data_IF_934526277033
#
_entry.id   IF_934526277033
#
_cell.length_a   1.000
_cell.length_b   1.000
_cell.length_c   1.000
_cell.angle_alpha   90.00
_cell.angle_beta   90.00
_cell.angle_gamma   90.00
#
_symmetry.space_group_name_H-M   'P 1'
#
loop_
_entity.id
_entity.type
_entity.pdbx_description
1 polymer ?
#
# COMPACT_ATOMS: atom_id res chain seq x y z
N UNK A 1 -6.46 -0.73 -11.99
CA UNK A 1 -5.83 -0.20 -12.71
C UNK A 1 -4.67 -1.61 -13.43
N UNK A 2 -4.62 -1.51 -14.19
CA UNK A 2 -3.61 -2.71 -14.98
C UNK A 2 -1.97 -2.12 -14.87
N UNK A 3 -1.37 -2.97 -14.96
CA UNK A 3 0.17 -2.24 -15.26
C UNK A 3 0.47 -1.44 -15.92
N UNK A 4 -0.14 -0.85 -17.52
CA UNK A 4 0.36 -0.05 -18.30
C UNK A 4 -0.27 0.83 -17.76
N UNK A 5 -1.61 1.30 -16.99
CA UNK A 5 -2.11 2.47 -16.60
C UNK A 5 -1.18 2.93 -15.49
N UNK A 6 -0.94 1.64 -15.01
CA UNK A 6 0.46 2.78 -13.82
C UNK A 6 1.52 3.06 -14.14
N UNK A 7 1.95 2.44 -15.66
CA UNK A 7 2.74 3.13 -15.81
C UNK A 7 3.12 4.58 -16.88
N UNK A 8 1.80 3.83 -17.29
CA UNK A 8 1.73 5.76 -18.00
C UNK A 8 1.09 6.87 -16.63
N UNK A 9 0.74 6.39 -15.55
CA UNK A 9 0.75 7.55 -14.53
C UNK A 9 1.86 7.85 -13.97
N UNK A 10 2.61 7.33 -14.04
CA UNK A 10 4.22 7.50 -13.39
C UNK A 10 5.03 7.84 -14.34
N UNK A 11 5.14 8.14 -15.63
CA UNK A 11 5.61 8.55 -16.58
C UNK A 11 4.86 9.95 -16.59
N UNK A 12 3.29 10.53 -16.47
CA UNK A 12 3.18 11.51 -16.30
C UNK A 12 3.31 12.38 -14.94
N UNK A 13 3.70 11.66 -13.66
CA UNK A 13 4.39 12.26 -12.97
C UNK A 13 5.63 12.85 -12.63
N UNK A 14 6.71 12.02 -13.38
CA UNK A 14 8.00 12.45 -13.79
C UNK A 14 8.15 13.27 -14.96
N UNK A 15 6.68 13.62 -15.48
CA UNK A 15 6.83 15.13 -16.13
C UNK A 15 6.30 16.19 -15.57
N UNK A 16 5.75 16.21 -14.91
CA UNK A 16 5.48 17.17 -13.82
C UNK A 16 6.85 17.49 -12.72
N UNK A 17 7.03 16.10 -12.10
CA UNK A 17 8.20 16.55 -11.03
C UNK A 17 9.28 15.11 -11.41
N UNK A 18 10.24 15.74 -12.86
CA UNK A 18 11.40 14.85 -13.30
C UNK A 18 12.15 14.76 -11.92
N UNK A 19 12.55 15.20 -11.10
CA UNK A 19 13.62 15.32 -9.84
C UNK A 19 13.26 14.09 -8.67
N UNK A 20 12.12 13.94 -8.97
CA UNK A 20 11.45 13.10 -7.61
C UNK A 20 10.77 11.48 -8.44
N UNK A 21 11.35 10.51 -7.41
CA UNK A 21 11.11 9.10 -7.71
C UNK A 21 9.62 8.97 -6.93
N UNK A 22 8.76 8.36 -7.63
CA UNK A 22 7.50 8.29 -6.93
C UNK A 22 7.86 6.95 -6.15
N UNK A 23 7.32 7.10 -5.32
CA UNK A 23 6.93 5.53 -4.14
C UNK A 23 5.07 5.56 -4.12
N UNK A 24 4.67 4.00 -4.35
CA UNK A 24 3.54 3.63 -4.32
C UNK A 24 3.21 3.24 -2.90
N UNK A 25 2.19 3.15 -2.73
CA UNK A 25 2.13 3.12 -0.88
C UNK A 25 0.57 2.16 -0.55
N UNK A 26 -0.21 2.38 -1.63
CA UNK A 26 -1.64 1.53 -1.49
C UNK A 26 -1.48 0.42 -2.41
N UNK A 27 -2.67 -0.47 -2.70
CA UNK A 27 -3.01 -1.63 -3.46
C UNK A 27 -2.37 -1.80 -5.00
N UNK A 28 -1.94 -0.74 -5.27
CA UNK A 28 -1.21 -0.49 -6.58
C UNK A 28 0.27 -1.10 -6.48
N UNK A 29 0.91 -0.94 -5.06
CA UNK A 29 1.94 -1.28 -4.69
C UNK A 29 2.28 -2.96 -5.04
N UNK A 30 1.05 -3.64 -4.61
CA UNK A 30 1.29 -5.25 -5.35
C UNK A 30 1.51 -5.65 -7.15
N UNK A 31 1.75 -4.88 -7.76
CA UNK A 31 2.31 -4.82 -9.24
C UNK A 31 3.87 -5.13 -9.03
N UNK A 32 4.40 -4.53 -7.84
CA UNK A 32 5.83 -4.81 -7.46
C UNK A 32 6.05 -6.86 -7.56
N UNK A 33 4.94 -7.13 -6.99
CA UNK A 33 5.33 -8.78 -6.20
C UNK A 33 4.36 -9.90 -7.44
N UNK A 34 3.76 -9.65 -7.82
CA UNK A 34 2.13 -10.13 -8.15
C UNK A 34 2.30 -10.07 -10.03
N UNK A 35 2.84 -10.98 -10.52
CA UNK A 35 2.31 -11.28 -11.74
C UNK A 35 0.97 -11.53 -12.32
N UNK A 36 0.04 -11.82 -11.38
CA UNK A 36 -1.29 -11.52 -11.84
C UNK A 36 -2.36 -11.00 -10.40
N UNK A 37 -2.76 -9.46 -10.52
CA UNK A 37 -3.58 -8.85 -9.64
C UNK A 37 -4.51 -9.27 -9.52
N UNK A 38 -5.07 -9.45 -7.97
CA UNK A 38 -6.64 -9.77 -8.00
C UNK A 38 -7.66 -8.82 -8.41
N UNK A 39 -8.95 -9.05 -8.76
CA UNK A 39 -9.37 -8.34 -9.29
C UNK A 39 -9.91 -6.87 -8.69
N UNK A 40 -9.99 -6.89 -7.41
CA UNK A 40 -10.07 -5.89 -6.11
C UNK A 40 -9.14 -4.99 -6.89
N UNK A 41 -7.79 -5.53 -6.78
CA UNK A 41 -6.64 -4.37 -7.03
C UNK A 41 -6.80 -3.86 -8.31
N UNK A 42 -7.34 -4.41 -9.29
CA UNK A 42 -7.50 -3.67 -10.73
C UNK A 42 -8.28 -3.46 -10.65
N UNK A 43 -9.62 -2.96 -9.99
CA UNK A 43 -10.74 -2.43 -10.10
C UNK A 43 -10.70 -0.70 -9.52
N UNK A 44 -9.05 -0.74 -8.50
CA UNK A 44 -8.97 0.35 -7.98
C UNK A 44 -8.65 1.44 -9.35
N UNK A 45 -9.20 2.46 -9.54
CA UNK A 45 -9.03 3.44 -10.29
C UNK A 45 -8.16 4.53 -9.58
N UNK A 46 -7.81 4.25 -8.41
CA UNK A 46 -6.53 5.47 -7.94
C UNK A 46 -5.30 4.65 -7.41
N UNK A 47 -4.04 5.70 -7.62
CA UNK A 47 -2.81 5.46 -7.13
C UNK A 47 -2.35 6.16 -6.01
N UNK A 48 -2.07 5.15 -4.87
CA UNK A 48 -1.45 6.42 -3.38
C UNK A 48 0.12 6.39 -4.05
N UNK A 49 0.38 7.70 -3.99
CA UNK A 49 1.70 7.82 -3.99
C UNK A 49 2.30 9.00 -2.88
N UNK A 50 3.53 8.55 -2.59
CA UNK A 50 4.56 9.61 -1.53
C UNK A 50 5.59 10.14 -2.28
N UNK A 51 6.05 10.84 -2.36
CA UNK A 51 7.70 11.26 -2.67
C UNK A 51 8.61 11.98 -1.76
N UNK A 52 9.54 10.72 -1.93
CA UNK A 52 10.74 10.86 -1.28
C UNK A 52 11.41 12.07 -0.92
N UNK A 53 10.73 13.54 -1.29
CA UNK A 53 11.53 14.80 -0.64
C UNK A 53 10.40 15.52 0.25
N UNK A 54 9.27 14.70 0.07
CA UNK A 54 8.13 15.11 1.07
C UNK A 54 7.83 16.57 0.65
N UNK A 55 7.80 17.16 -0.46
CA UNK A 55 7.55 18.73 -0.72
C UNK A 55 6.19 18.53 -1.15
N UNK A 56 5.60 19.64 -0.53
CA UNK A 56 4.36 19.87 -0.61
C UNK A 56 3.69 20.25 -1.94
N UNK A 57 4.76 21.03 -2.78
CA UNK A 57 4.17 21.71 -3.87
C UNK A 57 3.94 20.95 -4.97
N UNK A 58 4.87 19.84 -5.20
CA UNK A 58 5.08 18.60 -5.70
C UNK A 58 3.90 17.97 -5.88
N UNK A 59 3.14 17.75 -4.42
CA UNK A 59 2.21 17.12 -4.20
C UNK A 59 0.61 17.38 -4.69
N UNK A 60 0.85 19.40 -4.52
CA UNK A 60 -0.04 19.84 -5.06
C UNK A 60 0.00 19.96 -6.42
N UNK A 61 1.27 19.89 -6.96
CA UNK A 61 0.84 19.67 -8.47
C UNK A 61 0.36 18.53 -9.09
N UNK A 62 1.20 17.19 -9.15
CA UNK A 62 0.59 16.23 -9.25
C UNK A 62 -1.10 16.08 -9.06
N UNK A 63 -1.22 15.88 -7.68
CA UNK A 63 -2.75 15.91 -7.60
C UNK A 63 -3.78 16.95 -8.77
N UNK A 64 -3.48 18.58 -8.81
CA UNK A 64 -3.77 19.18 -9.53
C UNK A 64 -4.40 18.68 -11.25
N UNK A 65 -2.85 17.99 -11.66
CA UNK A 65 -3.03 17.74 -12.33
C UNK A 65 -3.65 16.50 -12.92
N UNK A 66 -3.20 15.57 -12.04
CA UNK A 66 -3.39 13.84 -12.11
C UNK A 66 -4.38 13.12 -11.44
N UNK A 67 -4.55 13.62 -10.38
CA UNK A 67 -5.69 13.94 -9.18
C UNK A 67 -7.15 13.64 -9.61
N UNK A 68 -7.60 13.12 -8.67
CA UNK A 68 -9.53 13.35 -8.83
C UNK A 68 -10.00 14.26 -9.32
N UNK A 69 -10.90 14.27 -10.35
CA UNK A 69 -11.51 15.24 -11.17
C UNK A 69 -10.65 16.02 -11.58
N UNK A 70 -9.94 15.75 -11.94
CA UNK A 70 -8.76 16.48 -13.27
C UNK A 70 -8.94 15.89 -14.15
N UNK A 71 -8.80 16.43 -15.43
CA UNK A 71 -8.64 16.30 -16.98
C UNK A 71 -8.36 14.95 -17.20
N UNK A 72 -7.16 14.67 -16.86
CA UNK A 72 -6.41 13.07 -17.04
C UNK A 72 -7.41 12.73 -15.95
N UNK A 73 -7.96 12.29 -14.98
CA UNK A 73 -9.00 11.53 -14.54
C UNK A 73 -10.08 10.95 -15.35
N UNK A 74 -10.73 12.27 -16.37
CA UNK A 74 -11.95 12.07 -17.17
C UNK A 74 -11.73 10.92 -18.20
N UNK A 75 -10.26 11.70 -19.11
CA UNK A 75 -9.40 11.23 -20.17
C UNK A 75 -9.16 9.89 -19.94
N UNK A 76 -8.94 9.20 -18.76
CA UNK A 76 -7.94 7.84 -19.05
C UNK A 76 -8.96 6.97 -17.58
N UNK A 77 -9.47 7.53 -16.85
CA UNK A 77 -10.55 6.60 -16.01
C UNK A 77 -9.65 6.31 -14.89
N UNK A 78 -8.68 6.93 -14.67
CA UNK A 78 -7.93 6.27 -13.11
C UNK A 78 -6.70 8.05 -13.00
N UNK A 79 -6.36 7.98 -11.67
CA UNK A 79 -5.68 9.12 -10.99
C UNK A 79 -4.78 9.00 -9.99
N UNK A 80 -3.90 9.49 -9.99
CA UNK A 80 -3.27 9.88 -8.90
C UNK A 80 -3.25 10.39 -7.92
N UNK A 81 -3.26 9.76 -6.40
CA UNK A 81 -3.31 10.14 -5.65
C UNK A 81 -2.34 10.74 -4.01
N UNK A 82 -1.38 11.96 -4.17
CA UNK A 82 -0.37 12.23 -3.58
C UNK A 82 -0.60 12.65 -2.82
N UNK A 83 0.10 11.58 -1.81
CA UNK A 83 -0.21 12.04 -0.23
C UNK A 83 0.83 12.40 0.89
N UNK A 84 0.59 13.01 2.02
CA UNK A 84 1.31 13.39 2.75
C UNK A 84 1.95 12.22 3.41
N UNK A 85 3.17 12.36 4.11
CA UNK A 85 3.75 11.48 4.86
C UNK A 85 2.92 11.18 6.13
N UNK A 86 2.05 11.80 6.75
CA UNK A 86 1.66 11.77 7.86
C UNK A 86 0.04 11.06 7.37
N UNK A 87 -0.52 10.78 6.63
CA UNK A 87 -1.50 10.19 6.16
C UNK A 87 -1.55 8.75 5.62
N UNK A 88 -0.40 8.06 5.71
CA UNK A 88 -0.24 7.18 5.48
C UNK A 88 0.50 6.52 6.76
N UNK A 89 -0.13 5.32 7.43
CA UNK A 89 0.49 4.29 8.56
C UNK A 89 1.40 3.38 7.85
N UNK A 90 2.76 3.37 8.00
CA UNK A 90 3.60 2.07 7.61
C UNK A 90 4.53 1.23 9.06
N UNK A 91 4.84 0.51 8.40
CA UNK A 91 5.52 -0.09 9.87
C UNK A 91 7.07 0.19 10.14
N UNK A 92 7.65 0.75 11.09
CA UNK A 92 9.24 1.16 11.07
C UNK A 92 9.70 0.61 10.17
N UNK A 93 10.79 1.34 9.00
CA UNK A 93 11.77 0.78 8.17
C UNK A 93 11.39 0.38 7.22
N UNK A 94 9.81 1.12 6.82
CA UNK A 94 9.69 0.61 5.84
C UNK A 94 10.05 0.57 4.63
N UNK A 95 10.91 2.07 4.39
CA UNK A 95 11.95 2.77 3.05
C UNK A 95 13.12 2.19 3.01
N UNK A 96 13.54 1.16 3.95
CA UNK A 96 14.60 -0.01 3.66
C UNK A 96 14.22 -0.94 3.01
N UNK A 97 13.09 -1.65 3.01
CA UNK A 97 11.69 -2.59 2.52
C UNK A 97 11.34 -2.36 0.71
N UNK A 98 11.42 -0.77 0.53
CA UNK A 98 11.29 -0.87 -0.96
C UNK A 98 11.17 -1.67 -1.96
N UNK A 99 10.52 -1.79 -2.82
CA UNK A 99 10.72 -2.76 -3.93
C UNK A 99 10.65 -1.88 -5.50
N UNK A 100 11.64 -2.20 -6.13
CA UNK A 100 11.98 -0.96 -7.48
C UNK A 100 10.78 -1.83 -8.46
N UNK A 101 9.73 -1.06 -8.83
CA UNK A 101 9.47 -1.11 -10.05
C UNK A 101 9.81 -1.07 -11.65
N UNK A 102 10.11 -1.52 -12.46
CA UNK A 102 10.83 -1.31 -13.34
C UNK A 102 10.02 -1.50 -14.46
N UNK A 103 10.02 -0.65 -15.76
CA UNK A 103 9.49 -0.66 -17.06
C UNK A 103 9.88 -2.11 -18.13
N UNK A 104 9.69 -2.15 -19.15
CA UNK A 104 9.57 -3.18 -19.95
C UNK A 104 10.76 -3.42 -20.29
N UNK A 105 11.80 -2.35 -20.38
CA UNK A 105 13.62 -2.31 -20.29
C UNK A 105 14.16 -2.51 -19.27
N UNK A 106 13.29 -3.27 -18.28
CA UNK A 106 14.28 -3.10 -16.43
C UNK A 106 14.38 -1.51 -15.92
N UNK A 107 14.36 -0.40 -16.35
CA UNK A 107 14.69 0.57 -15.77
C UNK A 107 13.89 1.12 -14.64
N UNK A 108 13.99 0.96 -13.46
CA UNK A 108 13.25 1.63 -12.47
C UNK A 108 12.66 3.19 -12.59
N UNK A 109 11.45 2.84 -12.39
CA UNK A 109 10.31 3.87 -13.25
C UNK A 109 10.06 4.68 -11.38
N UNK A 110 9.57 3.53 -10.62
CA UNK A 110 8.99 4.11 -9.00
C UNK A 110 9.57 2.97 -8.44
N UNK A 111 9.29 3.27 -6.98
CA UNK A 111 9.29 2.26 -5.83
C UNK A 111 8.04 1.73 -5.45
N UNK A 112 7.97 0.37 -4.79
CA UNK A 112 6.90 0.07 -4.15
C UNK A 112 6.69 0.15 -3.00
N UNK A 113 5.89 0.30 -1.96
CA UNK A 113 5.80 -0.13 -0.46
C UNK A 113 6.26 -1.64 -0.51
N UNK A 114 6.55 -2.68 0.19
CA UNK A 114 6.70 -4.06 0.26
C UNK A 114 5.34 -4.40 0.78
N UNK A 115 4.76 -5.59 0.12
CA UNK A 115 3.52 -5.74 0.29
C UNK A 115 3.14 -5.95 1.38
N UNK A 116 3.74 -6.75 2.27
CA UNK A 116 3.30 -6.98 4.06
C UNK A 116 3.14 -5.51 4.69
N UNK A 117 3.92 -4.39 4.15
CA UNK A 117 4.08 -3.27 4.92
C UNK A 117 2.79 -2.43 4.68
N UNK A 118 2.43 -3.00 3.14
CA UNK A 118 0.99 -2.29 2.87
C UNK A 118 -0.27 -3.15 2.95
N UNK A 119 -0.05 -4.26 3.59
CA UNK A 119 -0.95 -4.88 4.07
C UNK A 119 -1.53 -4.84 5.58
N UNK A 120 -0.25 -4.04 6.71
CA UNK A 120 0.12 -3.71 7.66
C UNK A 120 -1.29 -2.04 7.72
N UNK A 121 -0.55 -1.34 6.99
CA UNK A 121 -1.07 -0.10 6.34
C UNK A 121 -2.62 -0.14 6.13
N UNK A 122 -3.51 -1.45 5.30
CA UNK A 122 -4.81 -1.83 4.88
C UNK A 122 -5.64 -2.17 6.64
N UNK A 123 -4.63 -3.25 7.36
CA UNK A 123 -5.67 -3.18 8.70
C UNK A 123 -5.66 -2.34 9.43
N UNK A 124 -4.58 -1.22 9.49
CA UNK A 124 -5.08 -0.16 9.90
C UNK A 124 -5.99 0.91 9.76
N UNK A 125 -5.92 1.01 8.46
CA UNK A 125 -7.10 2.30 7.49
C UNK A 125 -8.77 0.92 8.04
N UNK A 126 -8.98 -0.45 7.91
CA UNK A 126 -9.75 -1.12 7.92
C UNK A 126 -11.20 -1.11 7.51
N UNK A 127 -11.50 -0.01 6.47
CA UNK A 127 -12.33 0.03 5.23
C UNK A 127 -12.51 -1.86 5.06
N UNK A 128 -13.79 -1.61 4.65
CA UNK A 128 -14.49 -2.67 4.04
C UNK A 128 -13.54 -3.51 3.03
N UNK A 129 -13.16 -2.61 1.86
CA UNK A 129 -12.21 -3.03 0.62
C UNK A 129 -10.94 -2.96 1.42
N UNK A 130 -10.61 -2.64 2.16
CA UNK A 130 -8.72 -3.16 2.74
C UNK A 130 -8.92 -4.50 3.48
N UNK A 131 -9.49 -5.24 4.20
CA UNK A 131 -10.33 -6.40 4.45
C UNK A 131 -10.67 -7.20 3.37
N UNK A 132 -11.16 -7.10 1.95
CA UNK A 132 -11.10 -7.87 0.91
C UNK A 132 -9.95 -8.08 -0.04
N UNK A 133 -9.06 -6.83 0.27
CA UNK A 133 -7.83 -7.06 -0.26
C UNK A 133 -6.95 -7.77 0.60
N UNK A 134 -7.06 -7.82 1.79
CA UNK A 134 -6.23 -8.52 2.87
C UNK A 134 -6.40 -10.27 2.38
N UNK A 135 -8.06 -10.51 2.57
CA UNK A 135 -8.78 -11.82 2.54
C UNK A 135 -7.68 -12.42 1.03
N UNK A 136 -7.56 -11.60 -0.44
CA UNK A 136 -7.21 -12.18 -1.33
C UNK A 136 -5.76 -12.02 -1.52
N UNK A 137 -4.98 -11.09 -0.64
CA UNK A 137 -3.60 -11.40 -0.44
C UNK A 137 -3.71 -12.58 0.13
N UNK A 138 -3.77 -13.05 0.83
CA UNK A 138 -3.48 -14.68 2.16
C UNK A 138 -3.99 -15.38 1.11
N UNK A 139 -5.37 -15.60 0.49
CA UNK A 139 -5.42 -16.91 -0.16
C UNK A 139 -4.82 -17.05 -1.52
N UNK A 140 -4.05 -15.73 -2.04
CA UNK A 140 -2.84 -16.22 -3.35
C UNK A 140 -1.72 -16.46 -2.74
N UNK A 141 -1.57 -15.68 -2.01
CA UNK A 141 -0.27 -16.34 -1.27
C UNK A 141 0.41 -15.14 -1.58
N UNK A 142 0.46 -13.98 -1.72
CA UNK A 142 0.71 -12.55 -1.88
C UNK A 142 1.42 -12.52 -0.58
N UNK A 143 0.81 -12.31 0.73
CA UNK A 143 1.03 -12.26 2.05
C UNK A 143 1.14 -13.72 2.64
N UNK A 144 2.60 -13.86 3.44
CA UNK A 144 2.43 -14.48 4.46
C UNK A 144 1.91 -14.76 5.64
N UNK A 145 1.65 -15.14 6.53
CA UNK A 145 1.15 -14.54 7.23
C UNK A 145 2.17 -14.27 8.73
N UNK A 146 3.58 -15.17 8.56
CA UNK A 146 4.71 -14.89 9.31
C UNK A 146 5.10 -13.20 8.95
N UNK A 147 5.31 -12.92 8.00
CA UNK A 147 5.73 -11.84 7.37
C UNK A 147 4.63 -10.63 7.84
N UNK A 148 3.50 -11.06 7.68
CA UNK A 148 2.04 -9.87 8.24
C UNK A 148 2.53 -9.63 9.63
N UNK A 149 2.65 -10.83 10.43
CA UNK A 149 2.60 -10.41 11.95
C UNK A 149 3.87 -9.50 12.60
N UNK A 150 5.08 -10.06 11.74
CA UNK A 150 6.03 -9.26 11.79
C UNK A 150 6.48 -8.02 11.84
N UNK A 151 5.54 -7.84 10.70
CA UNK A 151 4.92 -6.02 9.88
C UNK A 151 4.37 -5.64 10.95
N UNK A 152 3.42 -6.31 11.68
CA UNK A 152 2.17 -5.67 12.84
C UNK A 152 3.33 -5.60 13.58
N UNK A 153 4.39 -6.20 14.53
CA UNK A 153 4.77 -6.08 15.52
C UNK A 153 5.56 -4.70 15.75
N UNK A 154 5.53 -4.28 14.76
CA UNK A 154 6.68 -3.03 13.97
C UNK A 154 5.75 -1.60 14.12
N UNK A 155 4.27 -1.86 14.48
CA UNK A 155 3.36 -0.88 14.86
C UNK A 155 3.44 -0.81 16.47
N UNK A 156 3.59 -1.58 17.03
CA UNK A 156 3.51 -2.20 18.54
C UNK A 156 4.35 -0.98 19.22
N UNK A 157 4.83 -0.23 18.92
CA UNK A 157 5.34 1.21 19.34
C UNK A 157 5.15 2.08 19.20
N UNK A 158 4.21 2.45 18.05
CA UNK A 158 3.38 3.39 17.48
C UNK A 158 2.27 4.05 17.61
N UNK A 159 1.55 5.52 17.86
CA UNK A 159 -0.04 5.34 18.28
C UNK A 159 -0.70 4.58 17.82
N UNK A 160 -0.88 4.40 16.47
CA UNK A 160 -2.02 3.08 16.00
C UNK A 160 -1.88 1.96 16.83
N UNK A 161 -1.11 1.75 17.66
CA UNK A 161 -1.07 0.24 18.45
C UNK A 161 -2.38 -0.39 18.86
N UNK A 162 -2.84 0.78 19.53
CA UNK A 162 -4.75 0.10 20.06
C UNK A 162 -5.29 0.09 18.71
N UNK A 163 -5.44 1.08 17.38
CA UNK A 163 -6.07 0.59 16.02
C UNK A 163 -5.97 -0.71 15.61
N UNK A 164 -4.54 -0.92 16.04
CA UNK A 164 -3.92 -2.31 15.64
C UNK A 164 -4.35 -3.51 16.00
N UNK A 165 -4.17 -3.48 17.05
CA UNK A 165 -5.21 -4.56 17.99
C UNK A 165 -6.70 -4.83 17.65
N UNK A 166 -7.36 -3.89 17.96
CA UNK A 166 -9.02 -3.72 17.69
C UNK A 166 -8.46 -4.28 16.39
N UNK A 167 -8.05 -3.97 15.03
CA UNK A 167 -8.26 -4.62 13.79
C UNK A 167 -7.57 -5.97 13.47
N UNK A 168 -6.33 -6.39 14.30
CA UNK A 168 -6.20 -8.01 14.00
C UNK A 168 -7.38 -8.71 15.07
N UNK A 169 -8.03 -8.49 15.86
CA UNK A 169 -9.24 -8.92 16.97
C UNK A 169 -10.01 -9.42 15.36
N UNK A 170 -10.91 -8.52 14.79
CA UNK A 170 -12.00 -8.45 13.28
C UNK A 170 -11.23 -9.48 12.43
N UNK A 171 -9.87 -9.61 12.47
CA UNK A 171 -9.02 -10.01 11.03
C UNK A 171 -8.97 -11.02 10.74
N UNK A 172 -9.26 -12.09 11.66
CA UNK A 172 -9.86 -13.62 11.94
C UNK A 172 -10.79 -14.35 11.35
N UNK A 173 -11.46 -13.42 11.18
CA UNK A 173 -12.76 -13.55 10.46
C UNK A 173 -12.88 -13.97 8.86
N UNK A 174 -11.74 -13.21 8.34
CA UNK A 174 -11.64 -12.95 6.86
C UNK A 174 -9.93 -13.50 6.14
N UNK A 175 -9.44 -14.44 7.10
CA UNK A 175 -8.20 -15.02 7.16
C UNK A 175 -8.39 -16.79 6.86
N UNK A 176 -7.51 -17.46 6.58
CA UNK A 176 -7.73 -18.81 6.67
C UNK A 176 -7.34 -19.57 8.21
N UNK A 177 -8.47 -20.30 8.39
CA UNK A 177 -8.40 -20.84 10.22
C UNK A 177 -7.24 -21.61 9.97
N UNK A 178 -6.02 -21.63 9.55
CA UNK A 178 -4.86 -21.86 9.88
C UNK A 178 -3.94 -20.96 10.57
N UNK A 179 -4.43 -19.77 10.01
CA UNK A 179 -3.55 -18.55 10.00
C UNK A 179 -4.07 -18.01 12.27
N UNK A 180 -5.42 -18.22 12.28
CA UNK A 180 -5.76 -17.89 13.64
C UNK A 180 -4.93 -18.20 14.73
N UNK A 181 -4.33 -19.06 14.82
CA UNK A 181 -3.99 -19.07 16.16
C UNK A 181 -2.04 -18.26 16.12
N UNK A 182 -1.65 -18.33 15.18
CA UNK A 182 -0.54 -16.82 14.82
C UNK A 182 -1.07 -15.84 15.22
N UNK A 183 -2.23 -15.56 14.68
CA UNK A 183 -3.16 -14.13 14.77
C UNK A 183 -3.11 -13.77 16.75
N UNK A 184 -3.57 -14.92 17.24
CA UNK A 184 -3.63 -14.69 18.81
C UNK A 184 -3.08 -14.55 19.29
N UNK A 185 -1.65 -15.60 19.20
CA UNK A 185 -0.25 -15.42 19.54
C UNK A 185 0.17 -13.98 19.43
N UNK A 186 0.41 -13.41 18.35
CA UNK A 186 0.63 -11.90 18.18
C UNK A 186 -0.10 -11.06 19.27
N UNK A 187 -1.76 -10.88 18.61
CA UNK A 187 -2.34 -10.04 19.98
C UNK A 187 -2.59 -10.25 21.53
N UNK A 188 -2.08 -11.64 21.86
CA UNK A 188 -1.36 -11.67 23.03
C UNK A 188 -0.20 -10.94 23.46
N UNK A 189 0.75 -11.10 22.89
CA UNK A 189 2.30 -10.30 22.87
C UNK A 189 1.85 -9.00 22.61
N UNK A 190 1.34 -8.55 22.09
CA UNK A 190 1.08 -6.69 21.66
C UNK A 190 0.12 -6.36 22.68
N UNK A 191 -0.88 -6.86 23.27
CA UNK A 191 -2.31 -6.39 24.65
C UNK A 191 -0.87 -6.35 26.34
N UNK A 192 0.26 -7.43 26.11
CA UNK A 192 0.98 -7.57 27.23
C UNK A 192 2.00 -6.00 27.13
N UNK A 193 2.39 -5.87 26.19
CA UNK A 193 2.86 -4.97 25.60
C UNK A 193 2.73 -3.07 25.91
N UNK A 194 1.31 -2.90 25.71
CA UNK A 194 -0.03 -2.26 25.75
C UNK A 194 -0.41 -1.41 27.10
#
# INVERSE_FOLDING_TARGET
MRKLDLFELVRQIKTIAPEETPIIVGSQAAHAVARFLPEIVQQSIECDFLFASGKTETRVEVNKKLGVFSSYQLEHGFYADALGLATVVLPTGWRERLQPLADENGKVIAFCAEIHDVAVSKLIAGREKDFLFLKEAFLREYISIDGFLERAKLIGSMPQSKVLISRLENLVEFIPKSHISAVRKVLAELKSDS
#
